data_IF_042158221872
#
_entry.id   IF_042158221872
#
_cell.length_a   1.000
_cell.length_b   1.000
_cell.length_c   1.000
_cell.angle_alpha   90.00
_cell.angle_beta   90.00
_cell.angle_gamma   90.00
#
_symmetry.space_group_name_H-M   'P 1'
#
loop_
_entity.id
_entity.type
_entity.pdbx_description
1 polymer ?
#
# COMPACT_ATOMS: atom_id res chain seq x y z
N UNK A 1 30.59 33.04 14.02
CA UNK A 1 31.03 32.18 12.64
C UNK A 1 29.79 32.24 12.32
N UNK A 2 29.81 33.00 11.03
CA UNK A 2 28.54 32.86 10.45
C UNK A 2 28.30 32.55 9.21
N UNK A 3 27.86 31.49 8.54
CA UNK A 3 27.80 31.01 7.28
C UNK A 3 26.77 31.41 6.39
N UNK A 4 26.99 31.80 5.31
CA UNK A 4 25.42 32.43 4.25
C UNK A 4 24.46 30.73 3.83
N UNK A 5 23.15 31.14 4.43
CA UNK A 5 22.58 30.01 3.91
C UNK A 5 22.87 29.47 2.54
N UNK A 6 23.19 30.46 1.09
CA UNK A 6 23.53 30.11 -0.29
C UNK A 6 24.28 29.32 0.03
N UNK A 7 25.56 29.35 0.89
CA UNK A 7 26.56 28.34 0.63
C UNK A 7 26.36 26.88 1.95
N UNK A 8 24.92 26.97 2.20
CA UNK A 8 24.93 25.46 2.98
C UNK A 8 24.35 24.63 1.82
N UNK A 9 24.45 23.59 1.93
CA UNK A 9 23.83 22.35 1.22
C UNK A 9 22.23 22.59 1.56
N UNK A 10 21.35 22.97 0.21
CA UNK A 10 19.87 22.88 0.29
C UNK A 10 19.70 21.78 1.00
N UNK A 11 19.38 21.44 2.11
CA UNK A 11 18.57 19.98 2.65
C UNK A 11 16.81 20.68 2.38
N UNK A 12 16.14 20.02 1.73
CA UNK A 12 14.66 20.39 1.53
C UNK A 12 14.23 20.17 2.87
N UNK A 13 13.31 20.88 3.29
CA UNK A 13 12.34 20.89 4.53
C UNK A 13 11.98 19.70 5.08
N UNK A 14 12.04 18.41 4.50
CA UNK A 14 11.72 17.40 4.88
C UNK A 14 12.64 16.13 4.18
N UNK A 15 14.02 16.64 4.09
CA UNK A 15 15.13 15.90 3.55
C UNK A 15 15.89 14.96 5.37
N UNK A 16 15.44 13.39 4.70
CA UNK A 16 15.49 12.34 6.04
C UNK A 16 17.24 11.80 5.36
N UNK A 17 18.32 11.98 6.11
CA UNK A 17 19.41 11.51 5.53
C UNK A 17 19.11 9.85 5.50
N UNK A 18 19.49 8.79 4.65
CA UNK A 18 19.77 7.60 4.55
C UNK A 18 20.11 6.76 5.19
N UNK A 19 21.19 7.12 6.29
CA UNK A 19 21.60 5.95 7.49
C UNK A 19 20.38 6.20 8.53
N UNK A 20 18.83 7.06 8.41
CA UNK A 20 18.31 6.89 9.40
C UNK A 20 16.95 5.66 8.74
N UNK A 21 16.98 5.36 7.84
CA UNK A 21 15.88 4.23 7.17
C UNK A 21 16.59 3.07 7.46
N UNK A 22 15.33 2.79 8.49
CA UNK A 22 15.57 1.00 8.76
C UNK A 22 15.06 -0.06 7.26
N UNK A 23 15.40 -1.24 7.37
CA UNK A 23 14.88 -2.34 6.72
C UNK A 23 13.90 -2.93 6.93
N UNK A 24 13.30 -2.55 8.13
CA UNK A 24 12.11 -3.50 8.62
C UNK A 24 12.33 -4.89 9.21
N UNK A 25 11.31 -5.55 9.12
CA UNK A 25 11.78 -7.15 10.28
C UNK A 25 10.84 -7.91 8.64
N UNK A 26 11.70 -9.25 8.69
CA UNK A 26 11.49 -10.43 8.34
C UNK A 26 10.24 -10.98 8.66
N UNK A 27 9.01 -10.78 7.78
CA UNK A 27 7.49 -11.49 8.18
C UNK A 27 7.01 -12.08 6.82
N UNK A 28 6.10 -12.92 7.05
CA UNK A 28 5.52 -13.41 6.36
C UNK A 28 4.46 -12.72 6.22
N UNK A 29 3.77 -12.18 5.12
CA UNK A 29 2.51 -11.65 4.54
C UNK A 29 1.71 -12.27 3.80
N UNK A 30 0.47 -12.52 4.12
CA UNK A 30 -0.90 -13.10 3.58
C UNK A 30 -1.98 -11.81 3.17
N UNK A 31 -2.27 -11.55 1.64
CA UNK A 31 -3.91 -10.39 1.80
C UNK A 31 -4.76 -11.56 0.82
N UNK A 32 -5.97 -11.53 1.28
CA UNK A 32 -6.47 -11.97 0.64
C UNK A 32 -8.05 -11.19 0.33
N UNK A 33 -8.96 -11.08 -0.83
CA UNK A 33 -10.37 -9.67 -1.25
C UNK A 33 -11.36 -11.21 -1.48
N UNK A 34 -11.91 -10.87 -0.87
CA UNK A 34 -13.19 -11.86 -0.75
C UNK A 34 -14.50 -10.84 -1.59
N UNK A 35 -15.15 -11.44 -2.92
CA UNK A 35 -15.98 -10.46 -3.78
C UNK A 35 -17.26 -11.60 -3.71
N UNK A 36 -18.38 -11.36 -3.78
CA UNK A 36 -19.59 -11.87 -4.37
C UNK A 36 -20.40 -11.22 -5.06
N UNK A 37 -21.45 -11.27 -6.01
CA UNK A 37 -22.68 -11.14 -6.44
C UNK A 37 -23.47 -11.86 -6.56
N UNK A 38 -24.87 -10.79 -6.51
CA UNK A 38 -26.14 -11.90 -6.65
C UNK A 38 -26.77 -10.89 -7.51
N UNK A 39 -27.86 -11.83 -8.25
CA UNK A 39 -28.36 -11.48 -9.49
C UNK A 39 -29.85 -12.04 -9.15
N UNK A 40 -30.69 -10.93 -9.41
CA UNK A 40 -32.17 -11.77 -9.46
C UNK A 40 -32.92 -11.48 -10.84
N UNK A 41 -32.89 -12.45 -12.24
CA UNK A 41 -33.60 -12.07 -13.31
C UNK A 41 -35.18 -11.76 -13.32
N UNK A 42 -35.73 -11.15 -13.89
CA UNK A 42 -37.05 -10.72 -14.04
C UNK A 42 -38.22 -11.88 -14.14
N UNK A 43 -37.80 -13.07 -14.67
CA UNK A 43 -38.11 -14.39 -14.49
C UNK A 43 -38.00 -15.24 -13.62
N UNK A 44 -37.74 -14.20 -12.17
CA UNK A 44 -37.63 -15.12 -10.93
C UNK A 44 -36.44 -15.83 -10.59
N UNK A 45 -35.13 -16.12 -11.98
CA UNK A 45 -34.15 -17.12 -11.49
C UNK A 45 -32.73 -15.94 -10.42
N UNK A 46 -32.29 -16.62 -9.62
CA UNK A 46 -31.20 -15.74 -8.77
C UNK A 46 -29.91 -16.55 -9.51
N UNK A 47 -29.13 -15.87 -9.55
CA UNK A 47 -27.78 -16.56 -9.78
C UNK A 47 -26.80 -15.57 -8.45
N UNK A 48 -25.68 -16.21 -8.13
CA UNK A 48 -24.70 -16.06 -7.35
C UNK A 48 -23.31 -16.68 -7.52
N UNK A 49 -22.70 -15.44 -7.79
CA UNK A 49 -21.15 -15.58 -8.19
C UNK A 49 -20.22 -15.53 -7.06
N UNK A 50 -19.40 -15.71 -6.76
CA UNK A 50 -18.17 -15.90 -5.26
C UNK A 50 -16.71 -15.58 -6.13
N UNK A 51 -15.67 -14.98 -5.70
CA UNK A 51 -14.47 -14.63 -5.95
C UNK A 51 -13.71 -14.67 -4.76
N UNK A 52 -12.77 -15.72 -4.79
CA UNK A 52 -11.70 -15.26 -3.92
C UNK A 52 -10.23 -14.96 -4.38
N UNK A 53 -9.71 -13.83 -4.38
CA UNK A 53 -8.18 -14.21 -4.34
C UNK A 53 -7.44 -13.66 -3.57
N UNK A 54 -5.77 -14.83 -3.69
CA UNK A 54 -5.01 -14.72 -2.60
C UNK A 54 -3.82 -13.87 -2.95
N UNK A 55 -3.10 -13.21 -2.26
CA UNK A 55 -1.63 -12.91 -2.66
C UNK A 55 -0.67 -12.73 -1.27
N UNK A 56 -0.22 -13.72 -1.77
CA UNK A 56 1.37 -13.89 -0.38
C UNK A 56 2.52 -13.54 -0.92
N UNK A 57 3.38 -12.93 0.05
CA UNK A 57 4.20 -12.12 -0.09
C UNK A 57 5.06 -12.19 1.20
#
# INVERSE_FOLDING_TARGET
MTIPQALMTHRARDNVPSALWDEGISAFQSNYRYSGASQRTREGSTERDNYLMLKAA
#
